data_IF_387361202554
#
_entry.id   IF_387361202554
#
_cell.length_a   1.000
_cell.length_b   1.000
_cell.length_c   1.000
_cell.angle_alpha   90.00
_cell.angle_beta   90.00
_cell.angle_gamma   90.00
#
_symmetry.space_group_name_H-M   'P 1'
#
loop_
_entity.id
_entity.type
_entity.pdbx_description
1 polymer ?
#
# COMPACT_ATOMS: atom_id res chain seq x y z
N UNK A 1 -30.53 20.06 -18.91
CA UNK A 1 -29.86 19.80 -17.92
C UNK A 1 -28.62 19.69 -17.50
N UNK A 2 -27.23 20.25 -16.70
CA UNK A 2 -26.01 19.93 -16.83
C UNK A 2 -26.33 18.28 -16.24
N UNK A 3 -25.14 17.70 -16.63
CA UNK A 3 -25.20 16.72 -15.92
C UNK A 3 -23.79 16.74 -14.86
N UNK A 4 -24.55 16.77 -13.70
CA UNK A 4 -23.66 16.68 -12.42
C UNK A 4 -22.33 15.44 -12.36
N UNK A 5 -21.55 15.63 -13.07
CA UNK A 5 -20.26 14.67 -13.27
C UNK A 5 -19.55 15.19 -11.99
N UNK A 6 -19.83 14.24 -10.46
CA UNK A 6 -19.30 14.17 -9.42
C UNK A 6 -17.70 13.75 -10.05
N UNK A 7 -17.02 14.36 -9.88
CA UNK A 7 -15.58 14.33 -9.84
C UNK A 7 -15.14 13.62 -8.96
N UNK A 8 -14.95 12.42 -9.22
CA UNK A 8 -14.59 11.56 -7.92
C UNK A 8 -13.05 11.99 -7.61
N UNK A 9 -12.83 12.33 -6.23
CA UNK A 9 -11.42 12.65 -6.24
C UNK A 9 -10.67 11.53 -6.20
N UNK A 10 -9.55 11.55 -6.46
CA UNK A 10 -8.47 10.84 -7.17
C UNK A 10 -7.47 10.81 -5.95
N UNK A 11 -6.93 9.56 -5.46
CA UNK A 11 -6.47 9.12 -3.90
C UNK A 11 -5.16 9.13 -4.18
N UNK A 12 -4.16 8.93 -3.47
CA UNK A 12 -2.61 8.71 -3.06
C UNK A 12 -2.89 7.87 -2.04
N UNK A 13 -2.41 6.57 -2.19
CA UNK A 13 -2.78 5.24 -1.70
C UNK A 13 -1.35 4.65 -1.06
N UNK A 14 -0.68 4.48 -0.02
CA UNK A 14 0.17 3.88 0.73
C UNK A 14 -0.31 3.37 1.79
N UNK A 15 0.32 2.05 1.47
CA UNK A 15 0.72 0.80 2.67
C UNK A 15 2.02 0.49 3.23
N UNK A 16 2.27 0.24 4.55
CA UNK A 16 3.27 -0.58 4.56
C UNK A 16 3.26 -1.86 5.71
N UNK A 17 4.05 -2.37 5.54
CA UNK A 17 4.10 -4.18 6.11
C UNK A 17 5.45 -3.93 7.22
N UNK A 18 5.39 -4.77 8.52
CA UNK A 18 6.66 -4.97 9.11
C UNK A 18 7.05 -6.06 8.45
N UNK A 19 8.45 -6.46 8.13
CA UNK A 19 9.18 -7.90 8.42
C UNK A 19 9.46 -7.87 9.69
N UNK A 20 9.82 -9.23 9.99
CA UNK A 20 11.12 -9.33 11.39
C UNK A 20 11.57 -10.31 11.14
N UNK A 21 11.54 -11.41 10.52
CA UNK A 21 12.58 -12.21 9.96
C UNK A 21 13.51 -12.35 8.49
N UNK A 22 14.42 -12.52 8.46
CA UNK A 22 14.92 -12.40 7.10
C UNK A 22 14.56 -13.61 6.22
N UNK A 23 12.99 -14.66 6.67
CA UNK A 23 12.70 -15.84 5.51
C UNK A 23 12.02 -15.01 5.12
N UNK A 24 11.11 -14.01 6.06
CA UNK A 24 9.84 -12.90 5.24
C UNK A 24 10.26 -11.88 4.44
N UNK A 25 11.21 -11.54 4.67
CA UNK A 25 12.16 -10.55 3.89
C UNK A 25 12.50 -10.90 2.39
N UNK A 26 13.61 -11.84 2.46
CA UNK A 26 13.05 -12.63 1.50
C UNK A 26 11.93 -12.99 0.51
N UNK A 27 10.97 -13.88 1.34
CA UNK A 27 9.91 -13.96 0.42
C UNK A 27 9.16 -13.16 -0.15
N UNK A 28 8.97 -11.97 0.59
CA UNK A 28 8.50 -10.59 -0.23
C UNK A 28 9.11 -10.48 -1.08
N UNK A 29 10.49 -10.21 -1.24
CA UNK A 29 11.19 -10.07 -2.25
C UNK A 29 11.19 -10.69 -3.55
N UNK A 30 11.10 -12.29 -3.37
CA UNK A 30 10.65 -12.89 -4.44
C UNK A 30 9.54 -12.67 -4.94
N UNK A 31 8.40 -12.19 -4.05
CA UNK A 31 7.66 -11.99 -5.19
C UNK A 31 7.56 -10.40 -5.87
N UNK A 32 8.49 -9.58 -5.15
CA UNK A 32 8.18 -8.15 -5.89
C UNK A 32 8.76 -8.73 -6.92
N UNK A 33 9.95 -9.14 -6.66
CA UNK A 33 11.08 -9.89 -8.16
C UNK A 33 10.31 -10.73 -9.27
N UNK A 34 9.28 -11.17 -8.85
CA UNK A 34 8.82 -12.19 -9.71
C UNK A 34 9.56 -13.55 -9.69
N UNK A 35 10.55 -13.77 -8.98
CA UNK A 35 11.44 -14.95 -8.51
C UNK A 35 10.40 -15.87 -8.42
N UNK A 36 9.40 -15.95 -8.25
CA UNK A 36 8.46 -17.50 -7.13
C UNK A 36 7.16 -16.61 -8.22
N UNK A 37 5.93 -17.59 -7.95
CA UNK A 37 4.59 -17.45 -8.84
C UNK A 37 3.67 -16.89 -8.28
N UNK A 38 3.06 -15.57 -9.02
CA UNK A 38 2.78 -14.54 -8.60
C UNK A 38 1.01 -14.84 -9.23
N UNK A 39 0.32 -15.08 -8.51
CA UNK A 39 -0.76 -15.61 -9.35
C UNK A 39 -1.46 -14.57 -10.74
N UNK A 40 -1.63 -13.68 -10.03
CA UNK A 40 -2.32 -11.95 -9.79
C UNK A 40 -1.54 -11.47 -10.95
N UNK A 41 -0.03 -11.73 -11.25
CA UNK A 41 0.90 -11.16 -12.31
C UNK A 41 0.38 -11.45 -13.93
N UNK A 42 0.55 -10.71 -14.74
CA UNK A 42 0.22 -11.08 -16.11
C UNK A 42 2.04 -11.23 -16.52
N UNK A 43 2.32 -12.63 -17.08
CA UNK A 43 3.99 -13.13 -16.92
C UNK A 43 4.13 -12.30 -18.30
N UNK A 44 3.21 -12.00 -19.29
CA UNK A 44 3.91 -11.46 -20.52
C UNK A 44 4.36 -10.22 -20.61
N UNK A 45 3.54 -9.21 -19.25
CA UNK A 45 3.90 -7.88 -18.91
C UNK A 45 4.82 -8.22 -17.90
N UNK A 46 5.18 -8.54 -16.65
CA UNK A 46 6.32 -8.46 -16.52
C UNK A 46 7.86 -8.10 -17.15
N UNK A 47 8.07 -8.07 -17.98
CA UNK A 47 9.32 -7.11 -18.59
C UNK A 47 8.99 -5.57 -18.87
N UNK A 48 7.60 -5.11 -18.37
CA UNK A 48 7.08 -4.01 -18.39
C UNK A 48 7.74 -3.35 -16.93
N UNK A 49 7.83 -4.37 -15.86
CA UNK A 49 8.09 -3.54 -14.35
C UNK A 49 10.26 -3.19 -14.46
N UNK A 50 9.79 -2.41 -13.45
CA UNK A 50 10.99 -1.17 -13.94
C UNK A 50 11.82 -1.35 -12.39
N UNK A 51 12.99 -1.96 -11.89
CA UNK A 51 13.63 -2.02 -10.84
C UNK A 51 15.14 -0.94 -10.72
N UNK A 52 15.05 0.33 -9.82
CA UNK A 52 15.47 1.19 -9.44
C UNK A 52 16.85 1.42 -8.86
N UNK A 53 16.81 0.16 -7.94
CA UNK A 53 17.63 -0.37 -6.46
C UNK A 53 18.27 -0.80 -7.17
N UNK A 54 17.40 -2.53 -6.43
CA UNK A 54 18.42 -3.63 -6.83
C UNK A 54 17.65 -4.35 -7.67
N UNK A 55 18.26 -5.37 -8.47
CA UNK A 55 17.72 -6.12 -9.31
C UNK A 55 17.09 -7.35 -9.23
N UNK A 56 17.47 -7.99 -7.84
CA UNK A 56 17.17 -9.35 -7.91
C UNK A 56 17.02 -9.35 -6.05
N UNK A 57 16.14 -10.36 -6.01
CA UNK A 57 16.41 -10.96 -4.35
C UNK A 57 17.55 -11.06 -3.50
N UNK A 58 18.59 -11.57 -4.46
CA UNK A 58 19.98 -11.74 -3.81
C UNK A 58 20.85 -10.43 -3.29
N UNK A 59 20.49 -9.34 -4.58
CA UNK A 59 21.11 -8.13 -4.09
C UNK A 59 20.51 -7.64 -3.18
N UNK A 60 19.11 -7.20 -3.14
CA UNK A 60 18.26 -7.01 -2.34
C UNK A 60 18.43 -7.30 -0.52
N UNK A 61 18.65 -8.60 -0.71
CA UNK A 61 19.14 -9.24 0.33
C UNK A 61 20.55 -8.86 1.26
N UNK A 62 21.48 -8.83 -0.06
CA UNK A 62 22.95 -8.80 0.50
C UNK A 62 22.45 -7.40 1.16
N UNK A 63 22.30 -6.11 0.45
CA UNK A 63 22.17 -4.93 0.63
C UNK A 63 21.38 -4.80 2.84
N UNK A 64 20.01 -5.85 3.23
CA UNK A 64 19.59 -5.72 4.06
C UNK A 64 20.49 -6.36 4.92
N UNK A 65 21.34 -7.46 4.89
CA UNK A 65 22.51 -7.79 5.74
C UNK A 65 23.20 -6.72 6.06
N UNK A 66 24.05 -5.64 4.79
CA UNK A 66 25.22 -4.51 5.53
C UNK A 66 24.55 -3.98 6.08
N UNK A 67 22.77 -3.78 6.52
CA UNK A 67 22.96 -2.11 7.03
C UNK A 67 22.04 -2.86 8.48
N UNK A 68 22.32 -4.53 8.68
CA UNK A 68 21.84 -4.45 9.86
C UNK A 68 22.81 -4.20 11.62
N UNK A 69 22.86 -3.65 11.95
CA UNK A 69 23.40 -3.92 13.19
C UNK A 69 23.37 -5.65 13.55
N UNK A 70 24.84 -5.19 14.00
CA UNK A 70 25.16 -6.72 14.71
C UNK A 70 24.22 -7.01 16.16
N UNK A 71 24.16 -6.04 16.79
CA UNK A 71 23.40 -6.46 18.21
C UNK A 71 21.86 -5.85 17.90
N UNK A 72 21.24 -7.05 17.79
CA UNK A 72 19.84 -6.40 17.40
C UNK A 72 18.45 -7.21 18.38
N UNK A 73 17.39 -6.66 18.58
CA UNK A 73 16.45 -7.51 19.39
C UNK A 73 15.78 -8.65 18.64
N UNK A 74 15.76 -9.99 19.09
CA UNK A 74 15.15 -11.14 18.18
C UNK A 74 14.00 -10.78 17.28
N UNK A 75 12.96 -9.95 18.03
CA UNK A 75 11.69 -9.63 16.97
C UNK A 75 11.98 -8.42 16.69
N UNK A 76 13.19 -7.76 16.29
CA UNK A 76 13.35 -6.82 15.72
C UNK A 76 12.46 -6.81 14.14
N UNK A 77 12.28 -5.61 13.95
CA UNK A 77 11.79 -5.28 12.41
C UNK A 77 12.99 -4.94 11.54
N UNK A 78 13.16 -6.00 10.48
CA UNK A 78 14.55 -6.19 9.74
C UNK A 78 14.14 -5.17 8.32
N UNK A 79 13.07 -5.15 7.58
CA UNK A 79 12.63 -3.94 6.50
C UNK A 79 11.23 -3.54 6.78
N UNK A 80 10.60 -2.77 6.37
CA UNK A 80 9.67 -2.64 6.14
C UNK A 80 9.20 -2.59 4.45
N UNK A 81 8.12 -3.29 3.78
CA UNK A 81 7.40 -3.38 2.91
C UNK A 81 6.69 -1.97 2.62
N UNK A 82 7.12 -1.41 1.84
CA UNK A 82 5.81 -0.21 1.07
C UNK A 82 5.32 -1.02 -0.20
N UNK A 83 4.01 -0.13 -0.49
CA UNK A 83 3.02 -0.41 -1.46
C UNK A 83 2.66 1.34 -1.84
N UNK A 84 2.77 1.57 -2.99
CA UNK A 84 2.88 2.75 -3.31
C UNK A 84 1.97 3.14 -4.79
N UNK A 85 0.39 3.47 -4.51
CA UNK A 85 0.18 3.24 -6.05
C UNK A 85 -1.32 5.01 -6.01
N UNK A 86 -2.15 4.66 -6.74
CA UNK A 86 -3.44 5.90 -6.67
C UNK A 86 -4.29 5.11 -7.32
N UNK A 87 -5.59 5.69 -7.23
CA UNK A 87 -6.89 5.54 -7.39
C UNK A 87 -7.19 4.87 -8.79
N UNK A 88 -7.49 3.61 -9.17
CA UNK A 88 -7.77 3.53 -10.58
C UNK A 88 -8.49 4.05 -11.83
N UNK A 89 -8.79 4.87 -11.06
CA UNK A 89 -9.40 6.11 -12.21
C UNK A 89 -8.23 7.31 -12.89
N UNK A 90 -7.56 7.24 -11.84
CA UNK A 90 -6.17 8.18 -12.24
C UNK A 90 -5.40 7.27 -13.19
N UNK A 91 -5.03 6.64 -12.64
CA UNK A 91 -4.27 5.40 -13.87
C UNK A 91 -4.85 5.57 -15.21
N UNK A 92 -6.01 5.57 -15.53
CA UNK A 92 -6.77 6.12 -16.79
C UNK A 92 -6.43 7.45 -17.71
N UNK A 93 -6.83 8.04 -16.60
CA UNK A 93 -6.70 9.49 -17.60
C UNK A 93 -4.83 9.96 -17.58
N UNK A 94 -4.33 9.37 -16.53
CA UNK A 94 -2.59 10.10 -16.54
C UNK A 94 -1.72 9.82 -17.84
N UNK A 95 -0.96 10.56 -17.95
CA UNK A 95 -0.32 10.48 -19.12
C UNK A 95 1.15 9.65 -18.89
N UNK A 96 1.86 8.78 -19.68
CA UNK A 96 3.24 8.06 -18.97
C UNK A 96 4.24 9.22 -18.27
N UNK A 97 4.24 10.40 -18.92
CA UNK A 97 4.94 11.58 -18.10
C UNK A 97 4.43 11.27 -16.34
N UNK A 98 3.00 11.46 -16.44
CA UNK A 98 2.74 12.22 -14.74
C UNK A 98 2.86 10.27 -13.95
N UNK A 99 2.59 9.51 -14.96
CA UNK A 99 2.58 8.10 -14.26
C UNK A 99 4.23 7.51 -13.72
N UNK A 100 4.90 8.16 -14.57
CA UNK A 100 6.68 8.10 -14.15
C UNK A 100 6.98 9.63 -13.07
N UNK A 101 6.74 10.49 -13.16
CA UNK A 101 6.87 11.65 -12.01
C UNK A 101 5.97 11.09 -10.48
N UNK A 102 5.05 10.23 -10.54
CA UNK A 102 4.44 9.57 -9.60
C UNK A 102 5.28 8.53 -8.73
N UNK A 103 5.85 7.57 -9.66
CA UNK A 103 7.00 6.59 -9.18
C UNK A 103 8.23 7.48 -8.57
N UNK A 104 8.62 8.44 -9.10
CA UNK A 104 9.72 9.12 -8.87
C UNK A 104 9.46 9.78 -7.55
N UNK A 105 8.04 10.62 -7.08
CA UNK A 105 8.00 11.20 -6.03
C UNK A 105 8.14 10.14 -5.37
N UNK A 106 6.80 8.92 -5.10
CA UNK A 106 7.04 7.81 -4.35
C UNK A 106 8.40 7.33 -3.69
N UNK A 107 9.47 7.34 -4.52
CA UNK A 107 10.84 7.01 -4.55
C UNK A 107 11.79 8.04 -3.35
N UNK A 108 11.42 8.98 -3.52
CA UNK A 108 11.97 10.45 -3.11
C UNK A 108 11.74 10.16 -1.88
N UNK A 109 9.94 10.51 -1.86
CA UNK A 109 9.42 10.13 -0.39
C UNK A 109 10.09 9.51 0.81
N UNK A 110 9.90 8.13 0.05
CA UNK A 110 10.84 7.28 1.07
C UNK A 110 12.66 7.24 1.06
N UNK A 111 13.30 7.86 0.23
CA UNK A 111 14.73 8.60 0.48
C UNK A 111 14.56 9.59 1.36
N UNK A 112 13.73 10.44 1.72
CA UNK A 112 13.85 11.66 2.47
C UNK A 112 13.33 10.72 3.41
N UNK A 113 12.15 9.70 3.64
CA UNK A 113 12.11 9.87 5.16
C UNK A 113 13.13 8.69 5.97
N UNK A 114 13.63 7.97 4.90
CA UNK A 114 14.60 6.82 5.41
C UNK A 114 16.07 7.29 5.55
N UNK A 115 16.70 7.67 4.41
CA UNK A 115 17.63 8.23 3.58
C UNK A 115 18.12 7.68 2.48
N UNK A 116 18.84 7.64 1.71
CA UNK A 116 18.61 6.98 -0.04
C UNK A 116 19.55 5.53 0.58
N UNK A 117 20.59 5.23 1.42
CA UNK A 117 21.11 4.07 1.31
C UNK A 117 19.91 2.87 1.82
N UNK A 118 19.26 3.89 2.82
CA UNK A 118 18.35 2.40 3.44
C UNK A 118 16.86 1.94 2.95
N UNK A 119 17.24 2.63 1.48
CA UNK A 119 16.10 2.46 0.28
C UNK A 119 17.26 0.71 -0.14
N UNK A 120 16.20 -0.31 0.06
CA UNK A 120 17.20 -1.56 -0.29
C UNK A 120 16.90 -1.75 -1.82
N UNK A 121 14.96 -1.72 -2.12
CA UNK A 121 14.05 -2.20 -3.11
C UNK A 121 13.73 -1.40 -3.69
N UNK A 122 13.20 -1.12 -5.15
CA UNK A 122 12.08 0.05 -5.29
C UNK A 122 12.09 -0.74 -7.11
N UNK A 123 10.95 -1.56 -6.75
CA UNK A 123 10.50 -1.99 -8.50
C UNK A 123 9.09 -1.49 -8.18
N UNK A 124 8.55 -0.97 -9.88
CA UNK A 124 7.32 -0.50 -10.44
C UNK A 124 7.08 -1.49 -10.70
N UNK A 125 5.56 -2.17 -10.38
CA UNK A 125 5.16 -3.04 -10.98
C UNK A 125 4.10 -2.78 -12.43
N UNK A 126 4.19 -2.98 -12.89
CA UNK A 126 2.73 -2.99 -14.38
C UNK A 126 2.46 -3.89 -14.95
N UNK A 127 2.56 -4.78 -14.55
CA UNK A 127 2.22 -6.32 -14.56
C UNK A 127 1.07 -7.08 -13.78
N UNK A 128 0.51 -5.84 -12.59
CA UNK A 128 -0.61 -6.12 -12.26
C UNK A 128 -2.21 -5.53 -12.85
N UNK A 129 -3.32 -5.65 -12.40
CA UNK A 129 -4.40 -4.45 -12.48
C UNK A 129 -4.23 -3.28 -12.22
N UNK A 130 -3.40 -2.91 -11.35
CA UNK A 130 -3.17 -1.55 -10.99
C UNK A 130 -1.80 -1.04 -10.82
N UNK A 131 -0.95 -0.04 -11.38
CA UNK A 131 0.07 0.16 -11.64
C UNK A 131 0.77 0.36 -9.58
N UNK A 132 1.85 0.33 -8.99
CA UNK A 132 2.33 0.30 -7.95
C UNK A 132 3.69 -0.05 -8.12
N UNK A 133 4.08 1.18 -7.54
CA UNK A 133 5.97 0.91 -6.27
C UNK A 133 5.83 -0.17 -4.84
N UNK A 134 6.48 -1.33 -5.43
CA UNK A 134 6.87 -2.13 -4.12
C UNK A 134 8.07 -1.83 -3.46
N UNK A 135 8.36 -0.83 -2.97
CA UNK A 135 9.86 -0.92 -2.34
C UNK A 135 10.20 -1.07 -0.65
N UNK A 136 10.95 -1.60 -0.06
CA UNK A 136 11.66 -2.23 0.77
C UNK A 136 12.66 -1.64 1.64
N UNK A 137 12.47 -1.13 3.13
CA UNK A 137 13.37 -0.19 3.66
C UNK A 137 13.72 -0.70 4.80
N UNK A 138 15.00 -0.53 5.36
CA UNK A 138 15.37 -0.93 6.15
C UNK A 138 15.60 0.18 7.30
N UNK A 139 14.64 0.36 8.79
CA UNK A 139 14.44 1.37 9.57
C UNK A 139 15.46 1.62 10.73
N UNK A 140 16.62 1.57 9.62
CA UNK A 140 17.88 1.95 10.34
C UNK A 140 18.50 3.63 10.61
N UNK A 141 18.00 3.82 12.19
CA UNK A 141 17.94 4.98 12.52
C UNK A 141 19.46 6.18 12.12
N UNK A 142 19.36 7.33 12.78
CA UNK A 142 20.98 8.16 12.34
C UNK A 142 22.03 7.80 12.89
N UNK A 143 21.63 7.30 14.16
CA UNK A 143 22.24 6.69 15.54
C UNK A 143 22.77 5.04 15.24
N UNK A 144 22.35 4.57 14.41
CA UNK A 144 22.47 3.03 14.09
C UNK A 144 21.98 2.01 14.81
N UNK A 145 20.70 2.92 15.01
CA UNK A 145 19.75 1.61 15.96
C UNK A 145 18.79 0.99 14.85
N UNK A 146 18.30 0.16 14.69
CA UNK A 146 17.28 -0.42 14.33
C UNK A 146 15.90 -0.62 14.50
N UNK A 147 14.98 1.24 14.28
CA UNK A 147 13.61 1.10 14.34
C UNK A 147 12.80 1.27 14.07
N UNK A 148 11.81 0.70 13.43
CA UNK A 148 10.70 0.70 12.97
C UNK A 148 9.69 1.63 13.71
N UNK A 149 9.40 1.79 14.96
CA UNK A 149 8.83 2.46 15.84
C UNK A 149 9.13 4.11 16.25
N UNK A 150 10.57 4.80 15.18
CA UNK A 150 10.80 5.93 14.99
C UNK A 150 10.19 5.98 13.63
N UNK A 151 10.14 5.62 12.63
CA UNK A 151 9.71 5.38 11.29
C UNK A 151 7.83 5.35 11.24
N UNK A 152 7.31 4.55 12.04
CA UNK A 152 5.88 4.06 11.62
C UNK A 152 5.44 3.83 12.81
N UNK A 153 5.53 4.15 14.07
CA UNK A 153 4.96 3.77 15.34
C UNK A 153 4.12 4.72 15.41
N UNK A 154 3.07 3.97 15.79
CA UNK A 154 1.42 4.76 16.49
C UNK A 154 0.78 5.70 15.67
N UNK A 155 -0.46 5.95 15.73
CA UNK A 155 -1.33 6.29 14.68
C UNK A 155 -0.98 7.76 14.14
N UNK A 156 -0.29 8.80 15.35
CA UNK A 156 0.12 9.91 14.88
C UNK A 156 1.17 9.85 13.83
N UNK A 157 2.10 9.23 13.77
CA UNK A 157 3.35 9.05 12.65
C UNK A 157 2.72 8.71 11.47
N UNK A 158 1.70 7.47 11.80
CA UNK A 158 1.41 7.01 10.39
C UNK A 158 0.16 8.09 9.73
N UNK A 159 -0.58 8.68 10.49
CA UNK A 159 -1.23 10.27 9.75
C UNK A 159 -0.54 11.10 9.41
N UNK A 160 0.51 11.49 9.84
CA UNK A 160 1.45 12.46 9.66
C UNK A 160 2.37 11.79 7.75
N UNK A 161 2.22 10.28 7.92
CA UNK A 161 2.83 9.90 6.60
C UNK A 161 1.83 9.94 5.63
N UNK A 162 0.78 9.64 5.65
CA UNK A 162 -0.46 9.63 4.90
C UNK A 162 -0.71 11.45 4.17
N UNK A 163 -0.46 12.10 5.32
CA UNK A 163 -0.46 13.16 4.93
C UNK A 163 0.57 13.76 4.17
N UNK A 164 1.83 13.54 4.42
CA UNK A 164 3.19 13.93 3.70
C UNK A 164 3.27 13.47 2.29
N UNK A 165 3.12 11.82 2.32
CA UNK A 165 2.90 11.80 1.31
C UNK A 165 2.39 12.07 0.01
N UNK A 166 0.60 12.10 0.51
CA UNK A 166 -0.15 12.65 -0.53
C UNK A 166 0.22 14.12 -0.83
N UNK A 167 0.99 15.25 -0.03
CA UNK A 167 1.63 16.46 -0.53
C UNK A 167 2.56 16.02 -1.33
N UNK A 168 3.37 14.78 -1.46
CA UNK A 168 4.27 14.77 -2.64
C UNK A 168 3.69 14.65 -3.66
N UNK A 169 2.59 13.87 -3.75
CA UNK A 169 2.19 13.85 -5.26
C UNK A 169 0.85 14.52 -5.50
N UNK A 170 0.48 15.82 -4.83
CA UNK A 170 -0.46 16.46 -4.83
C UNK A 170 -0.62 17.86 -6.57
N UNK A 171 0.42 17.84 -6.91
CA UNK A 171 0.61 18.60 -8.33
C UNK A 171 0.68 17.53 -9.31
N UNK A 172 -0.12 16.36 -9.04
CA UNK A 172 -0.46 15.37 -10.29
C UNK A 172 -2.28 14.92 -9.96
N UNK A 173 -2.88 16.06 -9.05
CA UNK A 173 -3.88 15.72 -9.22
C UNK A 173 -4.53 14.73 -8.13
N UNK A 174 -3.33 13.95 -7.20
CA UNK A 174 -3.93 13.12 -5.67
C UNK A 174 -4.06 13.60 -4.98
N UNK A 175 -5.06 13.32 -3.82
CA UNK A 175 -5.39 13.47 -3.01
C UNK A 175 -5.10 12.41 -2.22
N UNK A 176 -5.16 13.17 -0.29
CA UNK A 176 -5.01 12.06 1.08
C UNK A 176 -6.29 11.89 0.86
N UNK A 177 -6.04 10.17 0.70
CA UNK A 177 -7.01 9.55 1.45
C UNK A 177 -8.29 9.72 2.53
N UNK A 178 -9.54 9.97 2.94
CA UNK A 178 -10.29 10.28 3.83
C UNK A 178 -9.93 9.96 5.20
N UNK A 179 -9.53 10.71 6.19
CA UNK A 179 -8.92 10.21 7.51
C UNK A 179 -10.19 9.26 8.12
N UNK A 180 -9.84 8.92 9.09
CA UNK A 180 -10.74 7.72 9.85
C UNK A 180 -11.58 7.24 9.09
N UNK A 181 -11.29 6.83 7.67
CA UNK A 181 -12.11 5.66 6.69
C UNK A 181 -11.91 4.62 7.53
N UNK A 182 -13.07 3.70 7.60
CA UNK A 182 -13.06 2.29 7.96
C UNK A 182 -13.07 1.27 7.19
N UNK A 183 -12.74 1.73 5.64
CA UNK A 183 -12.13 1.20 4.98
C UNK A 183 -11.23 -0.14 5.21
N UNK A 184 -11.60 -1.56 5.16
CA UNK A 184 -10.43 -2.80 5.41
C UNK A 184 -9.83 -3.22 3.84
N UNK A 185 -8.64 -3.20 4.38
CA UNK A 185 -8.06 -3.94 3.25
C UNK A 185 -8.68 -4.90 3.39
N UNK A 186 -9.27 -5.98 1.61
CA UNK A 186 -9.49 -6.96 1.35
C UNK A 186 -8.05 -7.75 1.05
N UNK A 187 -7.22 -8.71 1.68
CA UNK A 187 -6.65 -9.17 0.48
C UNK A 187 -7.27 -9.40 -0.45
N UNK A 188 -6.34 -9.97 -2.21
CA UNK A 188 -7.09 -9.86 -2.90
C UNK A 188 -7.38 -11.57 -2.98
N UNK A 189 -7.04 -12.36 -2.38
CA UNK A 189 -7.51 -13.79 -1.68
C UNK A 189 -9.23 -12.95 -1.51
N UNK A 190 -9.61 -12.84 -0.35
CA UNK A 190 -10.34 -12.49 0.52
C UNK A 190 -11.54 -11.68 -0.62
N UNK A 191 -11.13 -11.30 -1.29
CA UNK A 191 -12.27 -10.33 -2.47
C UNK A 191 -12.62 -11.41 -3.55
N UNK A 192 -11.69 -12.40 -3.77
CA UNK A 192 -12.43 -13.32 -4.98
C UNK A 192 -13.05 -14.12 -3.61
N UNK A 193 -12.48 -15.08 -2.90
CA UNK A 193 -13.49 -15.94 -1.95
C UNK A 193 -14.79 -14.79 -1.93
N UNK A 194 -14.79 -13.50 -1.35
CA UNK A 194 -16.42 -12.90 -1.21
C UNK A 194 -16.57 -12.99 -2.57
N UNK A 195 -16.36 -12.89 -3.77
CA UNK A 195 -17.06 -12.88 -4.99
C UNK A 195 -17.49 -14.34 -5.38
N UNK A 196 -16.78 -15.25 -4.95
CA UNK A 196 -17.24 -17.03 -4.99
C UNK A 196 -18.27 -17.08 -4.52
N UNK A 197 -18.25 -16.58 -3.40
CA UNK A 197 -19.35 -17.01 -2.52
C UNK A 197 -20.49 -16.62 -2.72
N UNK A 198 -20.90 -14.74 -2.86
CA UNK A 198 -22.06 -14.54 -3.41
C UNK A 198 -22.30 -14.69 -4.88
N UNK A 199 -21.32 -15.64 -5.51
CA UNK A 199 -22.25 -16.17 -6.86
C UNK A 199 -22.84 -17.65 -6.45
N UNK A 200 -22.60 -18.12 -5.18
CA UNK A 200 -23.34 -19.43 -4.85
C UNK A 200 -24.64 -19.27 -3.86
N UNK A 201 -24.72 -18.03 -3.17
CA UNK A 201 -25.85 -17.91 -2.58
C UNK A 201 -26.53 -16.79 -3.45
N UNK A 202 -27.53 -17.22 -3.76
CA UNK A 202 -28.71 -16.38 -4.48
C UNK A 202 -29.27 -16.18 -2.82
N UNK A 203 -28.88 -15.19 -2.69
CA UNK A 203 -29.67 -13.98 -1.60
C UNK A 203 -30.81 -13.14 -1.89
N UNK A 204 -31.81 -13.73 -2.07
CA UNK A 204 -33.42 -13.19 -2.07
C UNK A 204 -33.77 -12.44 -1.25
N UNK A 205 -33.13 -11.10 -1.58
CA UNK A 205 -33.70 -10.45 -0.20
C UNK A 205 -35.21 -9.65 -0.98
N UNK A 206 -35.98 -10.30 0.03
CA UNK A 206 -37.15 -10.01 0.02
C UNK A 206 -37.79 -8.54 0.20
N UNK A 207 -38.38 -8.12 -0.89
CA UNK A 207 -39.01 -6.32 -0.64
C UNK A 207 -39.33 -6.14 1.02
N UNK A 208 -39.98 -6.75 1.68
CA UNK A 208 -39.92 -6.80 3.07
C UNK A 208 -38.90 -6.58 4.11
N UNK A 209 -37.27 -6.87 3.57
CA UNK A 209 -36.26 -7.20 4.19
C UNK A 209 -36.05 -5.26 3.97
N UNK A 210 -36.43 -4.75 3.21
CA UNK A 210 -35.99 -2.99 2.80
C UNK A 210 -36.94 -2.06 3.42
N UNK A 211 -38.29 -2.14 4.00
CA UNK A 211 -39.08 -1.71 4.57
C UNK A 211 -38.08 -0.61 5.94
N UNK A 212 -38.35 0.41 5.69
CA UNK A 212 -37.68 1.11 6.79
C UNK A 212 -38.36 0.45 8.36
N UNK A 213 -37.58 0.19 9.42
CA UNK A 213 -38.10 -0.21 10.69
C UNK A 213 -38.22 1.16 11.50
N UNK A 214 -39.39 1.62 11.82
CA UNK A 214 -40.12 2.41 12.59
C UNK A 214 -39.62 2.00 13.85
N UNK A 215 -38.72 2.95 14.29
CA UNK A 215 -38.53 2.64 15.97
C UNK A 215 -39.53 3.30 16.87
N UNK A 216 -39.88 2.73 17.63
CA UNK A 216 -40.86 2.74 18.46
C UNK A 216 -40.56 4.14 19.62
N UNK A 217 -40.70 5.30 19.76
CA UNK A 217 -40.82 6.39 20.55
C UNK A 217 -40.74 5.83 21.54
N UNK A 218 -39.47 5.56 22.83
CA UNK A 218 -39.98 5.34 24.14
C UNK A 218 -41.02 6.63 24.90
N UNK A 219 -41.99 5.94 25.47
CA UNK A 219 -42.38 6.74 26.19
C UNK A 219 -41.68 6.84 27.76
N UNK A 220 -40.73 8.03 27.89
CA UNK A 220 -40.80 8.43 29.45
C UNK A 220 -41.87 8.71 29.91
N UNK A 221 -42.39 7.90 31.08
CA UNK A 221 -43.30 8.52 32.24
C UNK A 221 -42.38 8.73 33.06
N UNK A 222 -42.69 10.59 33.44
CA UNK A 222 -41.91 10.81 34.51
C UNK A 222 -43.27 10.10 36.05
N UNK A 223 -42.26 9.98 37.01
CA UNK A 223 -42.63 10.07 38.14
C UNK A 223 -41.44 10.43 39.14
#
# INVERSE_FOLDING_TARGET
MPESGGNMANYAIMRCKKLTGMGSVASALQHCYRERETPNANAERTPENYCSVSKSTDQAMGRVRELLPEKRRKDAVLAVEYVMTASPEWWKEATPRQQAEFFARSEQWLEKKYGKDRVVAAVVHRDEATPHLSAFVVPLTQDGRLSAKEFIGGRSKMREDQSTYAESVKKLGLERGIEGSRATHQTVQHYYESINRGTRSQVSISPEALEPRVLRKGIFTKD
#
